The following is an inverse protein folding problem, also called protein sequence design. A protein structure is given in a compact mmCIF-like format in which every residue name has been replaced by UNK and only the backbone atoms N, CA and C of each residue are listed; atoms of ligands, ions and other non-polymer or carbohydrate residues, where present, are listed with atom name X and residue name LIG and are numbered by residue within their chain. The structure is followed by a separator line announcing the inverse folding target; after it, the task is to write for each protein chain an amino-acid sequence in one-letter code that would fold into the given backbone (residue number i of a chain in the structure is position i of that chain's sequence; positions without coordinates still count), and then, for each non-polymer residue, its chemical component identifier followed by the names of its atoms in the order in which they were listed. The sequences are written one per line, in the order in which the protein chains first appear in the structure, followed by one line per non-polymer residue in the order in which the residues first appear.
data_IF_461247352340
#
_entry.id   IF_461247352340
#
_cell.length_a   1.000
_cell.length_b   1.000
_cell.length_c   1.000
_cell.angle_alpha   90.00
_cell.angle_beta   90.00
_cell.angle_gamma   90.00
#
_symmetry.space_group_name_H-M   'P 1'
#
loop_
_entity.id
_entity.type
_entity.pdbx_description
1 polymer ?
#
# COMPACT_ATOMS: atom_id res chain seq x y z
N UNK A 1 33.58 16.18 -16.17
CA UNK A 1 32.34 16.35 -15.77
C UNK A 1 31.61 15.00 -16.02
N UNK A 2 31.17 14.21 -14.47
CA UNK A 2 30.94 12.78 -15.02
C UNK A 2 29.46 13.33 -15.38
N UNK A 3 29.26 12.12 -16.24
CA UNK A 3 27.80 12.15 -16.44
C UNK A 3 26.57 12.01 -15.39
N UNK A 4 25.82 12.52 -15.14
CA UNK A 4 24.60 12.12 -13.62
C UNK A 4 23.97 10.79 -14.73
N UNK A 5 23.54 9.79 -14.58
CA UNK A 5 23.34 8.49 -14.86
C UNK A 5 21.85 9.27 -15.71
N UNK A 6 21.11 8.63 -16.81
CA UNK A 6 19.72 9.40 -16.91
C UNK A 6 18.89 8.99 -15.97
N UNK A 7 17.78 9.78 -15.61
CA UNK A 7 17.05 9.85 -14.60
C UNK A 7 16.79 8.69 -13.80
N UNK A 8 16.27 7.42 -15.04
CA UNK A 8 16.01 5.87 -14.36
C UNK A 8 16.90 5.36 -13.47
N UNK A 9 18.25 6.04 -14.04
CA UNK A 9 19.31 5.04 -12.83
C UNK A 9 19.61 5.80 -11.98
N UNK A 10 19.31 7.45 -11.70
CA UNK A 10 19.34 8.06 -10.87
C UNK A 10 18.30 7.31 -9.89
N UNK A 11 17.39 6.82 -9.73
CA UNK A 11 16.08 6.43 -9.47
C UNK A 11 16.22 5.19 -8.50
N UNK A 12 16.65 3.97 -9.88
CA UNK A 12 17.30 2.16 -9.69
C UNK A 12 18.18 2.70 -8.20
N UNK A 13 18.88 3.54 -8.87
CA UNK A 13 20.39 3.76 -7.58
C UNK A 13 20.21 3.81 -6.44
N UNK A 14 18.97 5.09 -6.13
CA UNK A 14 18.57 5.20 -5.16
C UNK A 14 17.54 4.64 -4.28
N UNK A 15 17.02 4.22 -5.03
CA UNK A 15 16.06 2.56 -4.57
C UNK A 15 16.77 1.75 -3.88
N UNK A 16 18.12 1.06 -4.40
CA UNK A 16 19.19 0.47 -4.44
C UNK A 16 19.71 0.66 -3.23
N UNK A 17 20.06 1.20 -2.91
CA UNK A 17 21.02 1.78 -1.79
C UNK A 17 20.70 2.13 -0.65
N UNK A 18 19.17 2.78 -0.88
CA UNK A 18 18.31 2.92 0.70
C UNK A 18 18.22 1.49 1.29
N UNK A 19 18.74 2.44 3.02
CA UNK A 19 18.48 1.45 3.86
C UNK A 19 18.29 1.74 5.08
N UNK A 20 17.35 0.99 5.83
CA UNK A 20 16.44 1.85 6.71
C UNK A 20 17.46 2.97 7.94
N UNK A 21 18.50 2.80 8.14
CA UNK A 21 19.60 3.80 9.23
C UNK A 21 19.83 5.17 8.32
N UNK A 22 19.78 5.09 6.67
CA UNK A 22 19.41 6.25 6.26
C UNK A 22 18.13 6.78 6.11
N UNK A 23 17.51 6.54 6.36
CA UNK A 23 15.71 7.25 6.53
C UNK A 23 15.61 8.29 7.78
N UNK A 24 15.29 9.65 7.52
CA UNK A 24 15.11 10.43 8.30
C UNK A 24 14.48 10.20 9.70
N UNK A 25 14.71 10.18 10.65
CA UNK A 25 13.60 10.37 11.76
C UNK A 25 12.17 10.70 11.83
N UNK A 26 12.07 11.75 10.97
CA UNK A 26 11.24 12.41 10.78
C UNK A 26 9.95 11.08 9.99
N UNK A 27 10.48 10.98 8.79
CA UNK A 27 10.00 10.36 7.49
C UNK A 27 9.34 8.97 8.35
N UNK A 28 10.42 8.53 9.17
CA UNK A 28 9.77 7.33 9.84
C UNK A 28 8.52 7.67 10.98
N UNK A 29 8.73 8.42 11.40
CA UNK A 29 7.69 9.15 12.32
C UNK A 29 6.42 9.33 11.72
N UNK A 30 6.42 10.15 10.31
CA UNK A 30 5.60 10.05 9.60
C UNK A 30 4.84 9.40 8.95
N UNK A 31 5.46 8.67 8.23
CA UNK A 31 5.06 6.79 7.57
C UNK A 31 4.02 6.44 8.53
N UNK A 32 4.25 6.20 9.73
CA UNK A 32 3.75 5.58 11.03
C UNK A 32 2.06 5.69 11.17
N UNK A 33 2.03 7.87 10.67
CA UNK A 33 0.84 8.31 10.45
C UNK A 33 0.43 7.95 9.23
N UNK A 34 1.25 7.79 8.12
CA UNK A 34 0.48 7.17 7.30
C UNK A 34 -0.06 5.94 7.04
N UNK A 35 0.54 5.11 7.74
CA UNK A 35 0.14 3.95 8.12
C UNK A 35 -1.16 3.72 8.76
N UNK A 36 -1.24 4.84 10.10
CA UNK A 36 -2.42 4.49 11.00
C UNK A 36 -3.27 5.15 9.93
N UNK A 37 -3.21 6.08 9.43
CA UNK A 37 -4.41 6.71 8.14
C UNK A 37 -4.87 5.74 7.30
N UNK A 38 -4.51 5.52 6.59
CA UNK A 38 -4.42 4.07 5.40
C UNK A 38 -5.53 2.70 5.93
N UNK A 39 -5.18 2.36 7.09
CA UNK A 39 -6.14 1.36 8.13
C UNK A 39 -7.13 1.72 8.41
N UNK A 40 -7.31 2.89 8.85
CA UNK A 40 -8.90 3.48 9.20
C UNK A 40 -9.61 3.73 8.07
N UNK A 41 -8.94 4.12 6.83
CA UNK A 41 -9.28 4.57 5.94
C UNK A 41 -9.90 2.97 5.21
N UNK A 42 -9.31 2.47 5.33
CA UNK A 42 -9.71 0.86 4.80
C UNK A 42 -10.40 -0.12 5.55
N UNK A 43 -10.76 0.44 7.30
CA UNK A 43 -11.58 -0.19 7.90
C UNK A 43 -12.93 0.17 7.68
N UNK A 44 -12.96 1.82 7.05
CA UNK A 44 -14.37 2.69 6.98
C UNK A 44 -14.59 2.22 5.42
N UNK A 45 -13.90 1.82 4.41
CA UNK A 45 -13.98 1.29 2.98
C UNK A 45 -14.80 0.47 2.85
N UNK A 46 -13.99 -0.65 3.93
CA UNK A 46 -14.64 -2.24 3.72
C UNK A 46 -15.91 -2.15 4.47
N UNK A 47 -16.89 -1.55 5.04
CA UNK A 47 -17.94 -1.39 5.57
C UNK A 47 -18.80 -0.58 4.26
N UNK A 48 -18.37 0.12 3.42
CA UNK A 48 -18.93 0.71 1.87
C UNK A 48 -19.69 -0.12 0.99
N UNK A 49 -20.61 -0.16 0.25
CA UNK A 49 -21.20 -0.79 -0.69
C UNK A 49 -19.84 -1.86 -1.96
N UNK A 50 -19.33 -0.61 -2.47
CA UNK A 50 -18.31 -0.99 -3.44
C UNK A 50 -16.85 -1.67 -2.77
N UNK A 51 -16.56 -1.09 -1.09
CA UNK A 51 -15.67 -2.08 0.03
C UNK A 51 -16.52 -3.40 -0.30
N UNK A 52 -17.51 -3.72 0.03
CA UNK A 52 -18.44 -5.26 -0.34
C UNK A 52 -18.01 -6.35 -1.47
N UNK A 53 -17.96 -5.01 -2.76
CA UNK A 53 -18.16 -5.50 -3.73
C UNK A 53 -16.28 -6.00 -4.25
N UNK A 54 -15.85 -5.69 -4.12
CA UNK A 54 -14.18 -5.87 -4.43
C UNK A 54 -13.69 -7.00 -2.92
N UNK A 55 -14.15 -6.78 -1.82
CA UNK A 55 -13.96 -8.04 -0.86
C UNK A 55 -14.25 -9.33 -1.28
N UNK A 56 -15.48 -9.18 -1.89
CA UNK A 56 -16.22 -10.62 -2.63
C UNK A 56 -15.43 -11.02 -3.80
N UNK A 57 -15.14 -9.84 -4.84
CA UNK A 57 -14.69 -10.50 -5.86
C UNK A 57 -13.60 -10.91 -5.40
N UNK A 58 -12.35 -10.52 -4.71
CA UNK A 58 -10.73 -11.00 -4.92
C UNK A 58 -11.26 -12.60 -4.03
N UNK A 59 -12.21 -12.54 -2.89
CA UNK A 59 -12.39 -14.07 -2.36
C UNK A 59 -12.82 -14.99 -3.50
N UNK A 60 -13.53 -14.56 -4.56
CA UNK A 60 -13.72 -15.64 -5.72
C UNK A 60 -12.79 -16.04 -7.04
N UNK A 61 -11.69 -15.11 -6.71
CA UNK A 61 -10.62 -15.01 -7.69
C UNK A 61 -9.62 -16.21 -7.43
N UNK A 62 -10.06 -16.41 -6.08
CA UNK A 62 -8.91 -17.37 -5.27
C UNK A 62 -8.97 -17.29 -3.55
N UNK A 63 -8.71 -18.43 -3.31
CA UNK A 63 -8.73 -19.00 -2.00
C UNK A 63 -7.12 -19.31 -1.51
N UNK A 64 -6.58 -18.64 -0.48
CA UNK A 64 -4.99 -19.39 -0.28
C UNK A 64 -4.45 -18.96 1.07
N UNK A 65 -3.34 -19.59 1.55
CA UNK A 65 -2.53 -18.51 2.70
C UNK A 65 -1.60 -17.32 1.35
N UNK A 66 -1.86 -16.22 1.86
CA UNK A 66 -1.10 -15.10 1.23
C UNK A 66 -1.76 -13.74 2.13
N UNK A 67 -2.23 -12.98 2.52
CA UNK A 67 -2.04 -11.36 2.78
C UNK A 67 -3.79 -11.45 2.74
N UNK A 68 -4.16 -10.67 3.82
CA UNK A 68 -5.17 -10.41 4.48
C UNK A 68 -5.69 -8.94 4.13
N UNK A 69 -7.02 -9.07 3.81
CA UNK A 69 -7.87 -8.19 3.21
C UNK A 69 -8.35 -7.41 4.97
N UNK A 70 -7.79 -6.54 4.90
CA UNK A 70 -7.81 -5.16 5.86
C UNK A 70 -10.09 -4.74 5.93
N UNK A 71 -10.02 -5.01 7.56
CA UNK A 71 -11.52 -4.77 7.96
C UNK A 71 -12.05 -6.12 7.88
N UNK A 72 -11.67 -7.41 7.01
CA UNK A 72 -12.16 -7.91 6.89
C UNK A 72 -12.14 -9.35 7.34
N UNK A 73 -10.59 -9.09 7.26
CA UNK A 73 -9.58 -10.62 8.38
C UNK A 73 -9.62 -11.60 7.09
N UNK A 74 -10.30 -12.29 6.12
CA UNK A 74 -9.96 -12.93 5.01
C UNK A 74 -8.82 -13.41 4.78
N UNK A 75 -7.92 -14.53 4.59
CA UNK A 75 -6.98 -14.83 3.39
C UNK A 75 -6.72 -14.74 2.03
N UNK A 76 -6.29 -13.78 1.48
CA UNK A 76 -6.37 -14.46 -0.45
C UNK A 76 -5.40 -14.14 -0.39
N UNK A 77 -4.56 -15.05 -2.12
CA UNK A 77 -3.59 -15.01 -2.85
C UNK A 77 -3.14 -13.74 -2.66
N UNK A 78 -1.48 -13.34 -2.22
CA UNK A 78 -0.77 -12.00 -2.10
C UNK A 78 -0.81 -10.95 -3.30
N UNK A 79 -1.28 -11.70 -4.47
CA UNK A 79 -1.50 -10.74 -5.92
C UNK A 79 -2.97 -10.16 -5.33
N UNK A 80 -3.72 -10.76 -4.74
CA UNK A 80 -5.01 -10.23 -4.99
C UNK A 80 -5.32 -9.13 -3.75
N UNK A 81 -4.92 -9.82 -2.16
CA UNK A 81 -5.26 -8.68 -1.52
C UNK A 81 -4.85 -7.25 -1.76
N UNK A 82 -3.42 -6.93 -1.57
CA UNK A 82 -3.41 -5.25 -2.45
C UNK A 82 -4.30 -4.73 -3.68
N UNK A 83 -5.36 -5.38 -4.55
CA UNK A 83 -6.20 -5.03 -5.03
C UNK A 83 -7.35 -4.38 -4.39
N UNK A 84 -8.24 -5.34 -2.93
CA UNK A 84 -8.72 -5.13 -2.13
C UNK A 84 -8.68 -3.86 -1.79
N UNK A 85 -6.97 -4.00 -1.04
CA UNK A 85 -6.51 -3.40 0.57
C UNK A 85 -6.53 -1.92 0.02
N UNK A 86 -6.35 -1.40 -1.25
CA UNK A 86 -5.65 -0.51 -1.94
C UNK A 86 -7.27 0.31 -2.65
N UNK A 87 -8.35 -0.64 -2.61
CA UNK A 87 -9.63 0.09 -2.98
C UNK A 87 -10.48 0.30 -1.73
N UNK A 88 -9.94 -0.25 -0.73
CA UNK A 88 -10.54 0.22 0.51
C UNK A 88 -10.12 1.54 1.29
N UNK A 89 -8.64 1.49 0.42
CA UNK A 89 -8.37 2.94 1.71
C UNK A 89 -8.54 4.23 0.88
N UNK A 90 -8.87 3.56 -0.82
CA UNK A 90 -9.50 4.92 -1.27
C UNK A 90 -10.64 4.40 -1.83
N UNK A 91 -11.45 4.16 -0.87
CA UNK A 91 -12.70 3.90 -0.88
C UNK A 91 -13.32 5.45 -1.12
N UNK A 92 -13.51 6.66 -0.52
CA UNK A 92 -14.37 7.37 -0.36
C UNK A 92 -13.28 8.98 0.17
N UNK A 93 -11.95 9.03 -1.19
CA UNK A 93 -10.87 10.44 -0.79
C UNK A 93 -10.61 10.82 0.50
N UNK A 94 -10.64 9.61 1.66
CA UNK A 94 -10.50 10.06 2.95
C UNK A 94 -8.59 9.79 3.49
N UNK A 95 -8.21 9.55 2.44
CA UNK A 95 -6.66 8.89 2.61
C UNK A 95 -5.79 10.26 2.25
N UNK A 96 -4.62 9.75 2.18
CA UNK A 96 -3.66 10.72 2.26
C UNK A 96 -3.20 11.33 0.74
N UNK A 97 -2.82 12.82 0.77
CA UNK A 97 -2.56 13.42 -0.94
C UNK A 97 -1.43 14.12 -0.24
N UNK A 98 -0.54 13.35 -1.58
CA UNK A 98 1.13 14.07 -2.02
C UNK A 98 0.63 15.65 -2.87
N UNK A 99 -0.12 16.66 -2.15
CA UNK A 99 -0.48 17.85 -3.25
C UNK A 99 0.16 17.83 -4.85
N UNK A 100 1.32 17.94 -4.75
CA UNK A 100 2.19 18.24 -6.10
C UNK A 100 2.29 17.64 -7.06
N UNK A 101 2.10 16.37 -6.56
CA UNK A 101 2.45 15.34 -7.86
C UNK A 101 0.85 15.25 -7.41
N UNK A 102 -0.23 15.48 -7.13
CA UNK A 102 -1.86 14.72 -6.68
C UNK A 102 -1.78 13.59 -7.24
N UNK A 103 -1.32 13.04 -5.90
CA UNK A 103 -1.50 11.41 -5.83
C UNK A 103 -1.36 10.74 -4.53
N UNK A 104 -2.15 9.73 -4.61
CA UNK A 104 -2.48 8.88 -2.83
C UNK A 104 -1.82 8.06 -3.05
N UNK A 105 -0.52 8.35 -2.22
CA UNK A 105 0.42 6.86 -1.98
C UNK A 105 0.06 6.14 -1.39
N UNK A 106 -0.71 6.14 -0.49
CA UNK A 106 -0.65 5.54 0.77
C UNK A 106 -1.71 4.16 0.25
N UNK A 107 -2.72 4.48 -0.25
CA UNK A 107 -3.52 3.16 -0.99
C UNK A 107 -2.80 2.49 -1.91
N UNK A 108 -1.83 2.90 -2.79
CA UNK A 108 -1.36 2.30 -3.39
C UNK A 108 0.19 1.09 -2.65
N UNK A 109 0.67 1.90 -2.10
CA UNK A 109 2.63 1.36 -1.89
C UNK A 109 2.00 0.37 -0.71
N UNK A 110 1.23 0.86 0.74
CA UNK A 110 0.91 0.03 1.74
C UNK A 110 0.57 -1.10 1.30
N UNK A 111 -0.48 -1.65 0.67
CA UNK A 111 -1.40 -2.77 0.16
C UNK A 111 -0.16 -3.38 -0.40
N UNK A 112 0.57 -2.67 -1.23
CA UNK A 112 1.69 -4.16 -1.89
C UNK A 112 2.78 -4.29 -1.22
N UNK A 113 3.34 -3.04 -0.07
CA UNK A 113 4.40 -3.90 1.02
C UNK A 113 3.87 -4.59 2.24
N UNK A 114 2.61 -4.66 2.14
CA UNK A 114 1.92 -5.41 3.71
C UNK A 114 1.87 -6.78 3.10
N UNK A 115 1.31 -6.83 1.70
CA UNK A 115 1.37 -8.28 0.92
C UNK A 115 2.33 -8.97 0.83
N UNK A 116 3.64 -8.50 0.35
CA UNK A 116 5.35 -8.78 0.40
C UNK A 116 5.57 -9.59 1.51
N UNK A 117 5.52 -8.33 2.82
CA UNK A 117 5.98 -8.82 4.29
C UNK A 117 4.93 -10.03 4.56
N UNK A 118 4.03 -10.54 3.74
CA UNK A 118 3.35 -11.52 4.35
C UNK A 118 3.56 -12.90 3.75
N UNK A 119 3.61 -12.81 2.35
CA UNK A 119 4.00 -13.82 1.62
C UNK A 119 5.26 -14.41 2.02
N UNK A 120 6.63 -13.67 2.42
CA UNK A 120 7.70 -14.03 2.63
C UNK A 120 7.80 -14.80 4.29
N UNK A 121 6.53 -14.61 4.97
CA UNK A 121 6.84 -15.46 6.45
C UNK A 121 6.38 -17.06 5.89
#
# INVERSE_FOLDING_TARGET
MARSGSPTAVLARFVSDLCFDKIPEQVIAHIKLCILDALGCALYGSSLPWGKIIIRFVKECGTGRGALIWGDGAEVPSTNAPLANGTLVHSFELDDLHREAVLHPGAVTLPAVDALVRQSR
#
